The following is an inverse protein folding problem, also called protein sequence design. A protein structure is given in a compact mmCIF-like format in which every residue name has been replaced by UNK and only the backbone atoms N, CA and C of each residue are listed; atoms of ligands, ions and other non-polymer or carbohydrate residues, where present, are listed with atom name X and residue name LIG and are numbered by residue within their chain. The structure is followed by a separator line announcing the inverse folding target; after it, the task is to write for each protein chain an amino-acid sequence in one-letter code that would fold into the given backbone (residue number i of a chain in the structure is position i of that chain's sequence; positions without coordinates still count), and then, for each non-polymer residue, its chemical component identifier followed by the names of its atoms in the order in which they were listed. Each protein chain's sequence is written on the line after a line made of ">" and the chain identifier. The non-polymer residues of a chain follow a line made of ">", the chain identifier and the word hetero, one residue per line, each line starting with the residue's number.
data_IF_936511704642
#
_entry.id   IF_936511704642
#
_cell.length_a   1.000
_cell.length_b   1.000
_cell.length_c   1.000
_cell.angle_alpha   90.00
_cell.angle_beta   90.00
_cell.angle_gamma   90.00
#
_symmetry.space_group_name_H-M   'P 1'
#
loop_
_entity.id
_entity.type
_entity.pdbx_description
1 polymer ?
#
# COMPACT_ATOMS: atom_id res chain seq x y z
N UNK A 1 23.57 -10.24 -28.95
CA UNK A 1 23.26 -10.40 -27.87
C UNK A 1 22.91 -8.31 -27.32
N UNK A 2 22.27 -7.72 -26.98
CA UNK A 2 22.00 -6.36 -26.15
C UNK A 2 22.49 -6.12 -24.46
N UNK A 3 23.84 -5.45 -24.74
CA UNK A 3 24.40 -5.53 -23.28
C UNK A 3 23.47 -4.28 -22.76
N UNK A 4 22.33 -4.82 -21.67
CA UNK A 4 21.51 -3.76 -21.55
C UNK A 4 22.66 -3.14 -20.21
N UNK A 5 23.17 -2.02 -20.50
CA UNK A 5 23.65 -1.54 -19.90
C UNK A 5 22.77 -0.38 -18.92
N UNK A 6 22.61 -0.78 -17.71
CA UNK A 6 21.64 -0.29 -16.39
C UNK A 6 22.26 1.02 -16.24
N UNK A 7 22.05 2.00 -16.69
CA UNK A 7 22.15 3.73 -16.09
C UNK A 7 22.47 3.62 -14.90
N UNK A 8 22.85 3.75 -14.16
CA UNK A 8 23.91 4.19 -12.40
C UNK A 8 22.37 4.99 -11.91
N UNK A 9 21.44 4.67 -11.20
CA UNK A 9 20.44 5.33 -10.75
C UNK A 9 21.08 6.59 -10.14
N UNK A 10 20.48 7.62 -10.38
CA UNK A 10 20.72 9.29 -9.27
C UNK A 10 20.52 9.34 -7.95
N UNK A 11 22.00 9.78 -7.32
CA UNK A 11 21.58 9.97 -5.90
C UNK A 11 20.04 9.66 -5.71
N UNK A 12 19.17 11.00 -6.24
CA UNK A 12 18.02 11.31 -6.28
C UNK A 12 16.58 10.21 -5.91
N UNK A 13 17.33 9.52 -7.13
CA UNK A 13 16.57 8.12 -7.64
C UNK A 13 16.66 6.97 -6.71
N UNK A 14 17.54 7.13 -5.97
CA UNK A 14 17.79 6.20 -5.14
C UNK A 14 17.19 6.49 -3.74
N UNK A 15 16.96 7.68 -3.09
CA UNK A 15 16.74 8.25 -1.97
C UNK A 15 15.25 8.14 -2.56
N UNK A 16 14.56 8.41 -2.78
CA UNK A 16 13.28 8.42 -3.55
C UNK A 16 12.67 7.40 -3.57
N UNK A 17 13.38 5.87 -3.82
CA UNK A 17 13.29 4.18 -3.98
C UNK A 17 12.94 3.96 -2.57
N UNK A 18 14.07 4.49 -1.56
CA UNK A 18 13.96 4.14 -0.28
C UNK A 18 13.05 4.53 0.65
N UNK A 19 12.78 5.76 0.09
CA UNK A 19 11.44 6.55 0.74
C UNK A 19 10.35 5.95 0.73
N UNK A 20 10.16 5.18 -0.93
CA UNK A 20 8.98 4.50 -1.01
C UNK A 20 8.92 3.03 -0.36
N UNK A 21 9.94 2.45 -0.16
CA UNK A 21 10.07 1.35 0.40
C UNK A 21 10.05 1.27 2.08
N UNK A 22 10.64 2.46 2.97
CA UNK A 22 9.67 2.60 3.75
C UNK A 22 8.78 3.06 4.34
N UNK A 23 8.20 3.97 3.09
CA UNK A 23 6.72 3.90 3.55
C UNK A 23 5.82 3.10 3.43
N UNK A 24 5.83 2.09 2.40
CA UNK A 24 5.43 0.58 2.13
C UNK A 24 5.44 -0.36 3.27
N UNK A 25 6.75 -0.22 3.68
CA UNK A 25 6.98 -1.01 5.05
C UNK A 25 6.10 -0.63 6.35
N UNK A 26 5.92 0.68 6.45
CA UNK A 26 5.15 1.41 7.43
C UNK A 26 3.68 1.02 7.34
N UNK A 27 3.55 1.27 6.12
CA UNK A 27 1.91 0.99 5.33
C UNK A 27 1.32 -0.63 5.70
N UNK A 28 2.33 -1.49 5.56
CA UNK A 28 2.39 -2.78 5.91
C UNK A 28 2.09 -3.09 7.29
N UNK A 29 2.55 -2.86 8.63
CA UNK A 29 2.55 -2.41 9.59
C UNK A 29 1.30 -2.33 10.38
N UNK A 30 0.74 -1.08 9.44
CA UNK A 30 -0.15 -0.78 9.66
C UNK A 30 -1.23 -1.41 9.72
N UNK A 31 -1.51 -2.24 8.37
CA UNK A 31 -2.30 -3.29 8.03
C UNK A 31 -2.26 -4.39 8.81
N UNK A 32 -1.07 -4.75 9.23
CA UNK A 32 -1.44 -6.08 10.42
C UNK A 32 -2.07 -5.39 11.63
N UNK A 33 -1.34 -4.17 11.95
CA UNK A 33 -2.33 -3.75 13.40
C UNK A 33 -4.01 -4.32 13.06
N UNK A 34 -4.21 -3.70 12.41
CA UNK A 34 -5.39 -3.29 12.07
C UNK A 34 -6.03 -4.52 11.91
N UNK A 35 -5.67 -5.73 11.39
CA UNK A 35 -6.17 -6.47 11.16
C UNK A 35 -5.75 -7.85 12.31
N UNK A 36 -5.00 -7.51 13.03
CA UNK A 36 -5.20 -7.72 14.67
C UNK A 36 -6.65 -7.39 15.30
N UNK A 37 -7.07 -6.40 15.18
CA UNK A 37 -7.72 -6.05 15.94
C UNK A 37 -8.93 -6.00 15.38
N UNK A 38 -9.31 -6.70 14.39
CA UNK A 38 -10.32 -7.58 13.52
C UNK A 38 -10.93 -6.88 12.73
N UNK A 39 -10.76 -6.00 11.71
CA UNK A 39 -10.76 -4.84 11.08
C UNK A 39 -10.52 -5.29 9.14
N UNK A 40 -11.48 -5.42 8.65
CA UNK A 40 -11.39 -5.92 7.53
C UNK A 40 -10.90 -4.59 6.33
N UNK A 41 -10.03 -5.14 5.81
CA UNK A 41 -8.73 -4.28 5.29
C UNK A 41 -9.40 -3.92 3.30
N UNK A 42 -9.61 -3.52 2.80
CA UNK A 42 -9.46 -3.32 1.67
C UNK A 42 -8.80 -2.26 0.91
N UNK A 43 -7.82 -2.87 -0.26
CA UNK A 43 -7.28 -1.97 -1.20
C UNK A 43 -8.13 -2.11 -2.18
N UNK A 44 -8.07 -0.52 -2.60
CA UNK A 44 -8.72 0.16 -3.72
C UNK A 44 -7.61 0.77 -4.82
N UNK A 45 -7.38 0.18 -5.77
CA UNK A 45 -6.80 0.88 -6.85
C UNK A 45 -7.12 2.07 -7.20
N UNK A 46 -6.28 3.11 -7.40
CA UNK A 46 -6.78 4.67 -7.80
C UNK A 46 -6.12 5.07 -9.31
N UNK A 47 -6.41 5.36 -9.84
CA UNK A 47 -5.65 6.14 -11.25
C UNK A 47 -5.58 7.77 -11.02
N UNK A 48 -4.65 8.37 -11.27
CA UNK A 48 -4.35 9.80 -11.11
C UNK A 48 -4.03 10.53 -12.33
N UNK A 49 -4.07 11.66 -12.79
CA UNK A 49 -3.31 11.95 -14.14
C UNK A 49 -2.70 13.09 -13.49
N UNK A 50 -1.07 13.19 -13.95
CA UNK A 50 -0.32 14.11 -12.82
C UNK A 50 0.56 15.00 -14.75
N UNK A 51 0.70 16.68 -14.67
CA UNK A 51 0.82 17.35 -15.25
C UNK A 51 2.25 17.22 -15.73
N UNK A 52 3.08 16.09 -14.84
CA UNK A 52 4.29 15.29 -15.19
C UNK A 52 4.60 14.53 -15.65
N UNK A 53 3.85 13.42 -15.95
CA UNK A 53 3.37 12.22 -16.35
C UNK A 53 2.59 11.78 -17.52
N UNK A 54 2.78 11.25 -18.42
CA UNK A 54 1.89 10.92 -19.68
C UNK A 54 1.44 9.74 -19.43
N UNK A 55 2.04 8.70 -18.51
CA UNK A 55 1.10 7.73 -17.80
C UNK A 55 0.56 7.92 -16.77
N UNK A 56 -0.82 7.67 -16.20
CA UNK A 56 -0.96 7.70 -15.10
C UNK A 56 -0.83 6.97 -14.14
N UNK A 57 -1.00 7.60 -13.02
CA UNK A 57 0.07 7.32 -11.12
C UNK A 57 -1.18 6.61 -11.12
N UNK A 58 -0.69 5.35 -10.59
CA UNK A 58 -0.78 4.05 -9.85
C UNK A 58 -0.92 4.40 -8.72
N UNK A 59 -1.94 5.05 -8.16
CA UNK A 59 -2.27 5.17 -6.51
C UNK A 59 -2.79 4.05 -5.73
N UNK A 60 -3.03 4.08 -4.29
CA UNK A 60 -3.77 3.22 -3.48
C UNK A 60 -4.39 3.55 -2.72
N UNK A 61 -5.76 3.37 -2.33
CA UNK A 61 -6.26 3.73 -1.14
C UNK A 61 -6.66 2.36 -0.23
N UNK A 62 -6.51 2.58 1.02
CA UNK A 62 -6.33 1.49 1.45
C UNK A 62 -7.57 1.80 2.97
N UNK A 63 -8.41 1.36 2.84
CA UNK A 63 -9.44 1.52 3.60
C UNK A 63 -9.70 -0.02 4.74
N UNK A 64 -10.15 0.67 5.96
CA UNK A 64 -10.34 -0.58 7.02
C UNK A 64 -12.02 0.07 7.84
N UNK A 65 -12.65 -1.34 7.98
CA UNK A 65 -13.68 -1.25 8.31
C UNK A 65 -13.90 -2.50 9.50
N UNK A 66 -14.37 -2.15 10.51
CA UNK A 66 -15.21 -2.96 11.53
C UNK A 66 -16.12 -3.87 10.67
N UNK A 67 -15.98 -5.25 10.88
CA UNK A 67 -16.93 -5.99 10.29
C UNK A 67 -17.99 -5.64 11.06
N UNK A 68 -19.37 -5.37 10.07
CA UNK A 68 -20.89 -5.05 10.80
C UNK A 68 -21.00 -6.69 11.09
N UNK A 69 -20.96 -7.80 10.74
CA UNK A 69 -21.42 -9.37 11.28
C UNK A 69 -20.44 -9.44 12.25
N UNK A 70 -20.45 -9.68 12.97
CA UNK A 70 -20.17 -11.00 14.42
C UNK A 70 -20.86 -11.82 14.30
N UNK A 71 -19.60 -12.77 13.98
CA UNK A 71 -19.94 -14.37 13.82
C UNK A 71 -20.76 -14.47 15.22
N UNK A 72 -22.03 -15.75 14.89
CA UNK A 72 -23.17 -15.86 16.49
C UNK A 72 -22.22 -15.98 17.40
N UNK A 73 -21.28 -16.91 17.40
CA UNK A 73 -20.19 -17.48 17.89
C UNK A 73 -19.55 -16.45 18.78
N UNK A 74 -19.37 -15.14 18.41
CA UNK A 74 -18.33 -14.16 19.60
C UNK A 74 -19.20 -13.58 20.65
N UNK A 75 -21.01 -13.59 20.20
CA UNK A 75 -21.96 -13.15 20.97
C UNK A 75 -22.59 -14.24 22.20
N UNK A 76 -21.67 -14.95 22.23
CA UNK A 76 -22.04 -15.93 23.73
C UNK A 76 -20.55 -15.57 24.37
N UNK A 77 -19.81 -14.81 24.57
CA UNK A 77 -18.49 -14.48 25.43
C UNK A 77 -18.88 -13.24 26.04
N UNK A 78 -20.08 -12.53 25.70
CA UNK A 78 -20.02 -11.26 26.47
C UNK A 78 -21.67 -11.26 27.56
#
# INVERSE_FOLDING_TARGET
>A
MADIHEFPKTKSQREVEQLLMEAMKNVNDAIRAAAKCGFEISIVPLTAHATYSADPLPLVNIQAHLPRRVSRQEVADF
#
